data_IF_524889105146
#
_entry.id   IF_524889105146
#
_cell.length_a   1.000
_cell.length_b   1.000
_cell.length_c   1.000
_cell.angle_alpha   90.00
_cell.angle_beta   90.00
_cell.angle_gamma   90.00
#
_symmetry.space_group_name_H-M   'P 1'
#
loop_
_entity.id
_entity.type
_entity.pdbx_description
1 polymer ?
#
# COMPACT_ATOMS: atom_id res chain seq x y z
N UNK A 1 2.40 -3.04 17.01
CA UNK A 1 2.41 -1.77 16.25
C UNK A 1 2.07 -0.76 16.85
N UNK A 2 1.06 0.21 16.89
CA UNK A 2 0.38 1.22 17.10
C UNK A 2 1.04 1.76 18.75
N UNK A 3 1.61 1.06 20.02
CA UNK A 3 2.56 1.19 20.55
C UNK A 3 3.81 1.71 20.43
N UNK A 4 4.62 1.58 19.23
CA UNK A 4 6.08 2.14 18.54
C UNK A 4 5.92 3.30 17.92
N UNK A 5 4.41 4.20 17.80
CA UNK A 5 4.79 5.46 16.90
C UNK A 5 5.08 6.39 17.99
N UNK A 6 5.95 7.30 17.54
CA UNK A 6 6.44 8.21 17.98
C UNK A 6 5.85 9.31 18.71
N UNK A 7 5.86 9.89 19.44
CA UNK A 7 4.62 11.30 19.85
C UNK A 7 4.38 12.19 18.71
N UNK A 8 3.16 12.95 18.65
CA UNK A 8 2.46 12.97 18.07
C UNK A 8 2.89 12.40 16.65
N UNK A 9 2.52 11.32 16.45
CA UNK A 9 3.06 10.05 15.24
C UNK A 9 1.58 10.05 14.37
N UNK A 10 1.39 9.56 13.35
CA UNK A 10 0.45 9.69 12.30
C UNK A 10 0.25 8.05 11.95
N UNK A 11 -0.61 7.34 12.21
CA UNK A 11 -0.97 6.08 12.12
C UNK A 11 -2.20 6.06 11.07
N UNK A 12 -1.44 5.65 9.91
CA UNK A 12 -2.12 5.54 8.65
C UNK A 12 -3.13 4.25 8.12
N UNK A 13 -4.45 4.42 8.36
CA UNK A 13 -5.26 2.99 7.73
C UNK A 13 -5.42 3.17 6.62
N UNK A 14 -5.12 1.99 5.68
CA UNK A 14 -4.97 2.16 4.30
C UNK A 14 -5.91 0.82 3.77
N UNK A 15 -5.35 -0.80 4.61
CA UNK A 15 -6.68 -1.56 4.44
C UNK A 15 -6.09 -2.81 4.96
N UNK A 16 -7.04 -3.79 4.93
CA UNK A 16 -7.09 -4.88 5.62
C UNK A 16 -7.08 -6.20 4.99
N UNK A 17 -5.45 -6.84 4.39
CA UNK A 17 -5.44 -7.54 3.96
C UNK A 17 -5.06 -9.14 4.78
N UNK A 18 -5.65 -9.56 5.69
CA UNK A 18 -5.28 -9.98 7.06
C UNK A 18 -6.51 -10.95 7.15
N UNK A 19 -7.60 -10.64 7.01
CA UNK A 19 -8.82 -11.16 7.54
C UNK A 19 -9.78 -10.02 8.30
N UNK A 20 -9.18 -10.16 10.14
CA UNK A 20 -9.53 -9.44 11.02
C UNK A 20 -9.38 -8.06 10.86
N UNK A 21 -10.56 -7.00 11.07
CA UNK A 21 -9.93 -5.56 11.15
C UNK A 21 -9.58 -5.39 12.50
N UNK A 22 -8.44 -4.98 12.88
CA UNK A 22 -8.00 -5.17 14.32
C UNK A 22 -8.54 -4.01 14.86
N UNK A 23 -8.68 -4.15 16.56
CA UNK A 23 -9.50 -3.12 17.21
C UNK A 23 -7.96 -2.29 18.31
N UNK A 24 -8.10 -1.49 18.03
CA UNK A 24 -7.27 -0.58 18.92
C UNK A 24 -8.11 0.31 20.29
N UNK A 25 -7.73 -0.03 21.25
CA UNK A 25 -7.75 1.24 22.37
C UNK A 25 -7.25 2.15 22.10
N UNK A 26 -8.60 3.29 22.05
CA UNK A 26 -8.54 4.72 21.82
C UNK A 26 -7.12 5.58 23.06
N UNK A 27 -7.60 5.34 23.98
CA UNK A 27 -6.47 5.87 25.07
C UNK A 27 -5.19 5.51 24.97
N UNK A 28 -4.62 4.70 23.82
CA UNK A 28 -3.27 4.61 23.23
C UNK A 28 -3.01 5.87 22.18
N UNK A 29 -4.14 6.83 21.31
CA UNK A 29 -3.92 7.58 20.90
C UNK A 29 -3.65 9.09 21.48
N UNK A 30 -4.26 8.46 22.36
CA UNK A 30 -4.67 9.71 24.14
C UNK A 30 -3.10 9.93 24.56
N UNK A 31 -2.37 8.76 24.92
CA UNK A 31 -1.50 8.29 25.70
C UNK A 31 0.37 8.93 24.65
N UNK A 32 -0.18 8.98 23.39
CA UNK A 32 0.78 9.32 22.29
C UNK A 32 0.86 10.77 21.72
N UNK A 33 -0.28 11.32 22.13
CA UNK A 33 -0.75 12.24 20.97
C UNK A 33 -0.84 12.18 19.90
N UNK A 34 -1.24 11.21 19.20
CA UNK A 34 -1.45 10.40 17.92
C UNK A 34 -2.46 10.92 17.27
N UNK A 35 -2.19 10.61 16.17
CA UNK A 35 -3.14 10.78 15.05
C UNK A 35 -3.98 9.71 14.13
N UNK A 36 -5.15 8.99 14.33
CA UNK A 36 -5.51 7.93 13.50
C UNK A 36 -6.27 8.09 11.92
N UNK A 37 -5.70 8.07 10.74
CA UNK A 37 -5.85 8.77 9.66
C UNK A 37 -6.10 7.95 8.80
N UNK A 38 -7.70 7.58 8.22
CA UNK A 38 -7.59 6.73 7.48
C UNK A 38 -7.12 6.96 5.83
N UNK A 39 -7.05 6.43 5.06
CA UNK A 39 -6.71 6.75 4.03
C UNK A 39 -7.16 5.73 2.85
N UNK A 40 -8.12 5.91 2.04
CA UNK A 40 -9.03 5.34 1.40
C UNK A 40 -8.60 6.16 -0.49
N UNK A 41 -7.71 5.52 -1.05
CA UNK A 41 -6.89 6.08 -1.88
C UNK A 41 -8.25 6.05 -3.05
N UNK A 42 -9.03 4.89 -3.43
CA UNK A 42 -9.71 4.83 -4.30
C UNK A 42 -11.06 5.56 -4.01
N UNK A 43 -11.45 6.20 -3.07
CA UNK A 43 -12.47 7.37 -2.92
C UNK A 43 -11.90 8.91 -2.94
N UNK A 44 -10.69 8.62 -2.28
CA UNK A 44 -9.82 9.83 -2.88
C UNK A 44 -9.34 10.13 -4.57
N UNK A 45 -9.47 8.97 -5.32
CA UNK A 45 -9.16 9.32 -6.63
C UNK A 45 -10.66 9.71 -7.07
N UNK A 46 -11.44 9.06 -6.81
CA UNK A 46 -13.01 9.33 -7.57
C UNK A 46 -13.10 10.99 -7.17
N UNK A 47 -13.05 11.37 -6.23
CA UNK A 47 -13.70 12.69 -5.69
C UNK A 47 -12.70 13.87 -5.49
N UNK A 48 -11.28 13.46 -6.03
CA UNK A 48 -10.40 14.67 -6.34
C UNK A 48 -9.34 14.22 -7.46
N UNK A 49 -10.06 13.94 -8.57
CA UNK A 49 -9.63 13.26 -9.87
C UNK A 49 -8.03 14.14 -10.78
N UNK A 50 -8.48 15.34 -10.10
CA UNK A 50 -7.46 16.60 -10.74
C UNK A 50 -6.18 16.37 -9.94
N UNK A 51 -6.04 16.26 -8.76
CA UNK A 51 -5.16 16.03 -7.23
C UNK A 51 -4.57 14.51 -7.32
N UNK A 52 -5.57 13.19 -7.76
CA UNK A 52 -4.97 12.45 -8.26
C UNK A 52 -4.13 12.04 -9.37
N UNK A 53 -4.83 12.75 -10.50
CA UNK A 53 -3.14 12.91 -11.62
C UNK A 53 -2.51 13.34 -11.37
N UNK A 54 -2.52 14.85 -10.34
CA UNK A 54 -1.29 15.33 -10.54
C UNK A 54 -0.22 14.51 -9.42
N UNK A 55 -0.89 13.55 -8.38
CA UNK A 55 -0.03 12.97 -7.96
C UNK A 55 0.38 11.18 -8.29
N UNK A 56 0.03 10.93 -9.61
CA UNK A 56 0.42 9.99 -10.55
C UNK A 56 1.27 10.53 -10.96
N UNK A 57 1.42 11.51 -12.04
CA UNK A 57 2.17 12.04 -12.66
C UNK A 57 3.75 12.37 -11.75
N UNK A 58 3.72 12.80 -10.58
CA UNK A 58 4.61 13.18 -9.26
C UNK A 58 5.52 11.61 -9.39
N UNK A 59 4.67 10.74 -8.78
CA UNK A 59 5.27 9.40 -9.05
C UNK A 59 5.80 8.59 -9.76
N UNK A 60 5.56 8.90 -11.23
CA UNK A 60 5.75 8.32 -12.71
C UNK A 60 7.32 9.41 -12.30
N UNK A 61 7.72 10.73 -12.39
CA UNK A 61 8.85 11.54 -12.49
C UNK A 61 10.13 10.75 -11.46
N UNK A 62 9.23 10.48 -10.22
CA UNK A 62 10.38 9.90 -9.39
C UNK A 62 10.94 8.74 -9.81
N UNK A 63 10.19 7.51 -10.33
CA UNK A 63 10.42 6.81 -10.66
C UNK A 63 10.99 7.19 -11.99
N UNK A 64 11.23 7.55 -12.86
CA UNK A 64 11.53 8.20 -14.40
C UNK A 64 13.80 8.81 -13.62
N UNK A 65 13.61 8.97 -13.01
CA UNK A 65 14.30 9.93 -11.96
C UNK A 65 15.40 9.09 -11.08
N UNK A 66 14.75 7.69 -11.18
CA UNK A 66 15.33 6.86 -9.76
C UNK A 66 15.04 7.20 -8.60
N UNK A 67 14.37 7.35 -8.03
CA UNK A 67 13.98 8.10 -6.54
C UNK A 67 13.19 6.93 -5.60
N UNK A 68 12.54 6.02 -6.72
CA UNK A 68 11.64 5.12 -6.40
C UNK A 68 11.66 3.83 -7.02
N UNK A 69 11.98 2.67 -6.63
CA UNK A 69 12.31 1.54 -7.66
C UNK A 69 11.59 0.35 -6.60
N UNK A 70 10.22 0.37 -7.22
CA UNK A 70 9.54 -0.87 -6.57
C UNK A 70 10.33 -2.50 -7.18
N UNK A 71 10.08 -3.01 -5.92
CA UNK A 71 11.14 -5.01 -6.11
C UNK A 71 9.67 -5.50 -6.88
N UNK A 72 10.40 -6.24 -7.73
CA UNK A 72 9.69 -6.88 -8.67
C UNK A 72 10.23 -7.93 -8.31
N UNK A 73 9.09 -9.14 -7.98
CA UNK A 73 9.54 -10.37 -7.47
C UNK A 73 10.13 -11.53 -8.68
N UNK A 74 8.84 -11.05 -9.79
CA UNK A 74 8.93 -11.79 -10.73
C UNK A 74 8.24 -11.25 -11.84
N UNK A 75 8.65 -11.65 -13.10
CA UNK A 75 7.88 -11.56 -14.41
C UNK A 75 7.27 -12.57 -15.09
N UNK A 76 6.06 -12.54 -15.57
CA UNK A 76 5.26 -13.94 -15.58
C UNK A 76 4.75 -13.78 -17.03
N UNK A 77 4.88 -14.22 -18.17
CA UNK A 77 3.92 -14.68 -19.06
C UNK A 77 2.32 -14.74 -18.93
N UNK A 78 1.41 -13.94 -19.30
CA UNK A 78 -0.07 -14.03 -18.96
C UNK A 78 -0.46 -15.75 -18.88
N UNK A 79 -0.10 -16.40 -19.85
CA UNK A 79 -0.11 -17.82 -19.50
C UNK A 79 0.10 -18.57 -17.96
N UNK A 80 1.19 -17.73 -16.94
CA UNK A 80 1.31 -18.44 -16.12
C UNK A 80 0.70 -17.53 -14.85
N UNK A 81 -0.57 -16.85 -14.79
CA UNK A 81 -1.52 -16.69 -14.37
C UNK A 81 -1.77 -17.72 -13.36
N UNK A 82 -2.32 -18.46 -13.42
CA UNK A 82 -2.69 -19.09 -12.66
C UNK A 82 -1.49 -20.01 -10.86
N UNK A 83 0.06 -20.05 -11.72
CA UNK A 83 0.89 -19.92 -10.93
C UNK A 83 1.47 -18.86 -10.10
N UNK A 84 1.23 -17.32 -10.90
CA UNK A 84 0.80 -16.46 -9.83
C UNK A 84 0.17 -15.88 -9.05
N UNK A 85 -0.97 -16.58 -9.07
CA UNK A 85 -2.16 -16.87 -7.73
C UNK A 85 -1.60 -17.32 -6.67
N UNK A 86 -1.08 -18.68 -6.60
CA UNK A 86 -0.63 -19.86 -6.07
C UNK A 86 0.63 -18.94 -5.14
N UNK A 87 1.54 -18.61 -6.14
CA UNK A 87 2.74 -17.57 -5.74
C UNK A 87 1.65 -16.73 -4.46
N UNK A 88 0.90 -15.66 -5.06
CA UNK A 88 0.35 -14.72 -4.40
C UNK A 88 0.04 -15.37 -2.77
N UNK A 89 -0.83 -16.46 -2.50
CA UNK A 89 -1.65 -17.66 -1.45
C UNK A 89 -0.79 -17.90 -0.95
N UNK A 90 0.73 -18.15 -0.64
CA UNK A 90 1.98 -18.85 -0.42
C UNK A 90 2.47 -17.93 0.31
N UNK A 91 2.15 -16.56 -0.27
CA UNK A 91 2.50 -15.36 0.95
C UNK A 91 4.13 -15.06 1.00
N UNK A 92 4.58 -15.84 0.14
CA UNK A 92 5.95 -15.93 0.00
C UNK A 92 6.48 -14.53 -1.11
N UNK A 93 6.02 -13.93 -1.91
CA UNK A 93 6.28 -12.97 -2.37
C UNK A 93 6.59 -11.69 -1.67
N UNK A 94 8.23 -11.22 -2.61
CA UNK A 94 8.69 -10.35 -1.87
C UNK A 94 8.48 -9.42 -3.04
N UNK A 95 7.65 -7.74 -2.70
CA UNK A 95 7.36 -6.95 -3.81
C UNK A 95 5.99 -7.30 -4.75
N UNK A 96 6.58 -7.23 -6.21
CA UNK A 96 5.09 -7.41 -6.92
C UNK A 96 5.74 -8.59 -7.76
N UNK A 97 4.13 -9.11 -8.42
CA UNK A 97 4.43 -10.10 -9.56
C UNK A 97 3.78 -9.31 -10.56
N UNK A 98 4.57 -9.10 -11.58
CA UNK A 98 4.13 -8.39 -13.21
C UNK A 98 3.76 -9.51 -13.53
N UNK A 99 2.80 -9.68 -14.12
CA UNK A 99 2.43 -10.06 -15.76
C UNK A 99 2.47 -9.40 -17.48
N UNK A 100 3.15 -9.96 -17.71
CA UNK A 100 3.23 -9.78 -19.28
C UNK A 100 2.44 -10.35 -20.65
N UNK A 101 2.21 -9.20 -21.25
CA UNK A 101 1.92 -10.07 -22.46
C UNK A 101 2.79 -10.21 -23.40
N UNK A 102 2.65 -11.51 -23.68
CA UNK A 102 3.57 -11.73 -24.88
C UNK A 102 3.67 -11.71 -25.84
#
# INVERSE_FOLDING_TARGET
MFRSIAWRGRYLVIGFAQGEIPALPLNLALLKGASIVGVFWGEFARREPKANAAALAELARWYAEGKVKPVIDRRLPMRELPAAYERMGSRTVRGKLVMTND
#
